data_IF_679578884005
#
_entry.id   IF_679578884005
#
_cell.length_a   1.000
_cell.length_b   1.000
_cell.length_c   1.000
_cell.angle_alpha   90.00
_cell.angle_beta   90.00
_cell.angle_gamma   90.00
#
_symmetry.space_group_name_H-M   'P 1'
#
loop_
_entity.id
_entity.type
_entity.pdbx_description
1 polymer ?
#
# COMPACT_ATOMS: atom_id res chain seq x y z
N UNK A 1 -0.96 22.01 60.09
CA UNK A 1 -1.92 21.91 58.34
C UNK A 1 -1.12 21.14 57.22
N UNK A 2 -1.91 19.82 57.48
CA UNK A 2 -0.97 18.96 56.21
C UNK A 2 -1.25 19.42 55.05
N UNK A 3 -0.35 19.44 54.04
CA UNK A 3 -0.88 19.69 52.49
C UNK A 3 -1.60 18.18 52.00
N UNK A 4 -2.71 17.85 51.77
CA UNK A 4 -3.19 16.98 51.17
C UNK A 4 -2.50 16.40 49.53
N UNK A 5 -1.59 15.12 50.00
CA UNK A 5 -1.00 14.72 48.32
C UNK A 5 -3.06 14.61 47.49
N UNK A 6 -2.39 15.11 46.16
CA UNK A 6 -3.62 14.96 45.42
C UNK A 6 -3.08 13.75 44.81
N UNK A 7 -3.80 12.66 44.80
CA UNK A 7 -3.64 10.86 43.81
C UNK A 7 -4.50 11.37 43.00
N UNK A 8 -3.23 11.52 41.99
CA UNK A 8 -3.89 11.52 40.52
C UNK A 8 -3.72 9.84 40.71
N UNK A 9 -5.47 10.04 39.32
CA UNK A 9 -6.05 8.89 39.69
C UNK A 9 -5.09 8.24 38.24
N UNK A 10 -4.48 6.87 38.37
CA UNK A 10 -3.66 6.48 37.29
C UNK A 10 -4.51 5.52 36.53
N UNK A 11 -5.12 6.33 35.75
CA UNK A 11 -5.96 5.65 34.55
C UNK A 11 -4.81 4.72 33.61
N UNK A 12 -4.76 3.25 33.48
CA UNK A 12 -3.77 3.13 32.71
C UNK A 12 -4.68 2.18 31.97
N UNK A 13 -5.14 3.21 30.65
CA UNK A 13 -5.26 3.33 29.48
C UNK A 13 -3.68 2.99 28.49
N UNK A 14 -4.03 1.65 28.33
CA UNK A 14 -2.76 0.68 27.73
C UNK A 14 -1.90 1.80 26.37
N UNK A 15 -2.87 2.67 25.88
CA UNK A 15 -2.09 3.45 24.87
C UNK A 15 -1.01 4.44 25.69
N UNK A 16 0.25 4.28 24.57
CA UNK A 16 1.27 5.01 24.73
C UNK A 16 1.27 6.47 24.67
N UNK A 17 1.44 7.35 25.94
CA UNK A 17 1.27 8.60 25.36
C UNK A 17 1.97 9.71 24.24
N UNK A 18 3.03 8.93 24.02
CA UNK A 18 3.69 9.57 22.55
C UNK A 18 3.06 9.03 21.74
N UNK A 19 2.73 8.24 21.51
CA UNK A 19 1.59 7.67 20.54
C UNK A 19 0.50 8.82 19.68
N UNK A 20 0.36 9.40 21.30
CA UNK A 20 -1.01 10.42 21.07
C UNK A 20 -0.59 11.82 20.47
N UNK A 21 0.36 11.86 20.33
CA UNK A 21 1.48 13.33 19.92
C UNK A 21 2.77 13.40 18.41
N UNK A 22 2.69 11.74 18.40
CA UNK A 22 3.36 11.65 17.17
C UNK A 22 2.80 12.03 15.86
N UNK A 23 3.59 12.91 15.03
CA UNK A 23 2.92 12.93 13.77
C UNK A 23 2.73 11.94 13.23
N UNK A 24 1.58 11.60 12.54
CA UNK A 24 1.25 9.99 11.85
C UNK A 24 2.45 9.99 10.78
N UNK A 25 2.63 9.16 10.76
CA UNK A 25 3.54 8.53 9.51
C UNK A 25 3.19 8.59 7.92
N UNK A 26 3.47 8.51 6.72
CA UNK A 26 2.80 9.40 5.39
C UNK A 26 2.76 7.86 4.77
N UNK A 27 1.47 7.41 3.91
CA UNK A 27 1.29 6.58 3.12
C UNK A 27 0.64 7.36 2.04
N UNK A 28 1.36 6.66 0.90
CA UNK A 28 0.09 7.04 -0.08
C UNK A 28 0.03 5.96 -1.11
N UNK A 29 -1.49 5.85 -0.91
CA UNK A 29 -1.99 5.05 -2.51
C UNK A 29 -2.53 5.43 -3.73
N UNK A 30 -1.84 4.74 -4.69
CA UNK A 30 -2.05 5.14 -5.99
C UNK A 30 -3.73 4.10 -6.67
N UNK A 31 -4.48 4.82 -7.08
CA UNK A 31 -5.46 3.60 -7.03
C UNK A 31 -6.10 4.06 -8.54
N UNK A 32 -7.16 2.80 -9.20
CA UNK A 32 -7.51 3.63 -10.56
C UNK A 32 -7.91 1.50 -10.88
N UNK A 33 -8.56 1.86 -12.44
CA UNK A 33 -9.28 0.33 -12.95
C UNK A 33 -7.68 0.25 -13.85
N UNK A 34 -7.60 -1.56 -13.86
CA UNK A 34 -6.89 -2.41 -15.06
C UNK A 34 -6.49 -1.25 -16.35
N UNK A 35 -4.80 -0.98 -16.66
CA UNK A 35 -4.72 -0.42 -17.60
C UNK A 35 -5.06 1.46 -17.70
N UNK A 36 -5.02 1.43 -16.66
CA UNK A 36 -4.84 3.45 -16.41
C UNK A 36 -3.77 4.15 -16.17
N UNK A 37 -2.48 3.06 -15.89
CA UNK A 37 -1.01 3.42 -15.86
C UNK A 37 -0.90 3.97 -13.84
N UNK A 38 -1.47 2.96 -13.30
CA UNK A 38 -1.28 2.89 -11.79
C UNK A 38 0.71 2.84 -11.42
N UNK A 39 0.73 1.60 -11.85
CA UNK A 39 2.33 1.35 -11.99
C UNK A 39 3.01 2.20 -11.87
N UNK A 40 2.95 2.87 -13.36
CA UNK A 40 3.78 4.29 -13.82
C UNK A 40 4.35 4.94 -12.87
N UNK A 41 2.71 5.31 -12.80
CA UNK A 41 2.57 6.99 -11.40
C UNK A 41 2.99 6.73 -10.13
N UNK A 42 3.13 5.29 -9.75
CA UNK A 42 3.82 4.82 -8.67
C UNK A 42 5.53 4.96 -8.70
N UNK A 43 6.23 4.38 -9.85
CA UNK A 43 7.15 3.96 -10.48
C UNK A 43 8.04 5.65 -10.58
N UNK A 44 7.02 6.62 -11.10
CA UNK A 44 7.34 8.08 -11.61
C UNK A 44 7.39 8.85 -10.08
N UNK A 45 6.52 8.49 -9.29
CA UNK A 45 6.82 9.05 -7.63
C UNK A 45 8.37 8.87 -6.93
N UNK A 46 8.12 7.23 -6.87
CA UNK A 46 9.37 7.14 -6.42
C UNK A 46 10.55 7.09 -6.90
N UNK A 47 10.84 7.52 -8.30
CA UNK A 47 11.85 8.25 -8.88
C UNK A 47 11.89 9.46 -8.64
N UNK A 48 10.91 10.23 -7.67
CA UNK A 48 11.02 11.87 -7.33
C UNK A 48 10.94 11.70 -5.64
N UNK A 49 11.03 11.31 -5.12
CA UNK A 49 10.75 10.35 -3.63
C UNK A 49 11.40 9.33 -2.94
N UNK A 50 12.33 9.47 -2.21
CA UNK A 50 13.02 8.06 -1.80
C UNK A 50 11.76 7.29 -1.01
N UNK A 51 11.31 6.36 -2.10
CA UNK A 51 10.14 5.56 -1.81
C UNK A 51 10.26 4.32 -2.18
N UNK A 52 9.04 3.77 -1.52
CA UNK A 52 8.84 2.02 -2.24
C UNK A 52 7.66 1.69 -2.16
N UNK A 53 7.68 0.61 -3.20
CA UNK A 53 5.94 0.40 -3.91
C UNK A 53 5.30 -1.16 -3.25
N UNK A 54 4.25 -1.43 -2.57
CA UNK A 54 3.96 -2.14 -2.06
C UNK A 54 2.61 -2.37 -3.30
N UNK A 55 2.55 -3.60 -3.85
CA UNK A 55 1.80 -4.18 -4.89
C UNK A 55 0.52 -4.80 -4.15
N UNK A 56 -0.39 -4.09 -4.22
CA UNK A 56 -2.30 -3.97 -3.73
C UNK A 56 -3.16 -4.79 -5.29
N UNK A 57 -2.09 -5.29 -6.22
CA UNK A 57 -2.93 -6.16 -6.81
C UNK A 57 -2.83 -7.78 -6.51
N UNK A 58 -4.30 -7.99 -5.94
CA UNK A 58 -4.45 -9.70 -5.64
C UNK A 58 -4.21 -10.95 -6.87
N UNK A 59 -3.84 -10.42 -7.73
CA UNK A 59 -3.36 -11.55 -9.27
C UNK A 59 -1.40 -11.33 -9.09
N UNK A 60 -1.25 -10.12 -8.45
CA UNK A 60 0.26 -9.92 -9.19
C UNK A 60 0.98 -10.31 -8.03
N UNK A 61 0.50 -10.51 -6.78
CA UNK A 61 0.72 -11.24 -5.56
C UNK A 61 1.79 -12.53 -6.20
N UNK A 62 1.16 -13.05 -6.98
CA UNK A 62 1.50 -14.88 -7.32
C UNK A 62 2.73 -14.65 -7.88
N UNK A 63 3.85 -15.85 -7.59
CA UNK A 63 4.73 -15.74 -9.12
C UNK A 63 4.32 -16.29 -9.99
N UNK A 64 5.41 -15.82 -11.18
CA UNK A 64 4.82 -15.91 -12.54
C UNK A 64 3.59 -15.55 -13.05
N UNK A 65 3.39 -16.28 -14.16
CA UNK A 65 2.22 -15.26 -15.57
C UNK A 65 2.56 -13.72 -15.33
N UNK A 66 4.04 -13.50 -15.54
CA UNK A 66 3.98 -11.82 -15.35
C UNK A 66 3.15 -11.50 -16.52
N UNK A 67 3.29 -11.59 -17.83
CA UNK A 67 2.11 -11.14 -18.78
C UNK A 67 1.06 -10.90 -18.74
N UNK A 68 0.60 -11.96 -18.08
CA UNK A 68 -1.34 -12.12 -18.14
C UNK A 68 -1.30 -10.88 -16.93
N UNK A 69 -0.55 -11.22 -16.04
CA UNK A 69 -1.09 -10.28 -14.72
C UNK A 69 -0.43 -9.16 -14.96
N UNK A 70 0.23 -8.50 -16.08
CA UNK A 70 0.83 -7.18 -16.12
C UNK A 70 1.76 -6.63 -15.06
N UNK A 71 2.48 -8.01 -14.49
CA UNK A 71 3.57 -7.52 -13.32
C UNK A 71 4.42 -6.35 -14.32
N UNK A 72 4.94 -5.20 -13.62
CA UNK A 72 6.31 -4.30 -14.73
C UNK A 72 7.34 -5.32 -14.51
N UNK A 73 7.96 -4.94 -15.75
CA UNK A 73 9.11 -5.70 -15.83
C UNK A 73 10.60 -4.85 -14.74
N UNK A 74 11.43 -5.66 -14.90
CA UNK A 74 13.09 -5.38 -13.97
C UNK A 74 13.14 -3.70 -14.89
N UNK A 75 13.38 -3.82 -15.67
CA UNK A 75 13.70 -2.25 -16.45
C UNK A 75 12.19 -1.63 -16.62
N UNK A 76 11.09 -1.55 -16.24
CA UNK A 76 9.94 -0.44 -16.09
C UNK A 76 10.33 0.03 -14.11
N UNK A 77 10.40 -0.95 -13.59
CA UNK A 77 10.67 -0.78 -12.14
C UNK A 77 11.99 -0.14 -12.17
N UNK A 78 12.92 0.73 -12.66
CA UNK A 78 13.78 1.63 -12.79
C UNK A 78 14.34 1.91 -11.48
N UNK A 79 14.82 0.36 -10.88
CA UNK A 79 15.60 0.18 -9.69
C UNK A 79 14.94 0.20 -8.76
N UNK A 80 13.31 1.07 -8.36
CA UNK A 80 12.39 1.24 -7.46
C UNK A 80 11.98 -0.23 -6.46
N UNK A 81 12.56 -0.32 -5.50
CA UNK A 81 11.97 -1.86 -4.46
C UNK A 81 10.41 -1.60 -4.51
N UNK A 82 10.04 -3.47 -5.08
CA UNK A 82 8.88 -3.46 -4.65
C UNK A 82 8.76 -4.64 -3.65
N UNK A 83 7.36 -4.61 -2.69
CA UNK A 83 7.14 -5.42 -2.19
C UNK A 83 5.77 -5.80 -2.70
N UNK A 84 5.53 -7.02 -2.07
CA UNK A 84 4.30 -8.03 -2.36
C UNK A 84 3.88 -8.30 -4.03
N UNK A 85 5.22 -8.24 -4.67
CA UNK A 85 5.14 -8.54 -6.59
C UNK A 85 5.63 -9.94 -6.69
N UNK A 86 5.44 -11.09 -6.94
CA UNK A 86 5.35 -12.24 -7.28
C UNK A 86 6.12 -12.68 -6.12
N UNK A 87 5.43 -12.78 -5.14
CA UNK A 87 6.36 -13.51 -3.81
C UNK A 87 5.20 -14.57 -3.39
N UNK A 88 4.06 -15.20 -3.72
CA UNK A 88 3.34 -16.18 -3.36
C UNK A 88 3.40 -16.94 -4.65
N UNK A 89 3.13 -18.63 -4.03
CA UNK A 89 3.17 -19.51 -4.94
C UNK A 89 1.98 -19.31 -5.29
N UNK A 90 1.92 -19.71 -6.69
CA UNK A 90 0.93 -19.88 -7.19
C UNK A 90 -0.74 -21.05 -7.19
N UNK A 91 0.20 -22.42 -5.81
CA UNK A 91 -0.88 -23.08 -5.58
C UNK A 91 -1.39 -22.28 -3.97
N UNK A 92 -0.89 -21.69 -3.59
CA UNK A 92 -0.92 -21.16 -2.17
C UNK A 92 -2.27 -20.09 -2.14
N UNK A 93 -3.10 -20.27 -0.99
CA UNK A 93 -4.15 -19.21 -1.15
C UNK A 93 -3.66 -17.86 -0.21
N UNK A 94 -3.73 -16.46 -0.74
CA UNK A 94 -3.29 -15.33 -0.69
C UNK A 94 -4.90 -14.29 -0.36
N UNK A 95 -5.04 -14.33 1.26
CA UNK A 95 -6.14 -13.37 1.44
C UNK A 95 -6.41 -12.00 1.61
N UNK A 96 -6.90 -10.81 1.96
CA UNK A 96 -7.38 -10.07 1.96
C UNK A 96 -7.02 -9.52 3.70
N UNK A 97 -6.72 -10.80 4.47
CA UNK A 97 -6.06 -10.54 5.93
C UNK A 97 -4.44 -10.52 6.10
N UNK A 98 -4.21 -11.48 4.94
CA UNK A 98 -2.56 -11.74 4.80
C UNK A 98 -2.31 -10.94 4.07
N UNK A 99 -3.09 -10.19 3.23
CA UNK A 99 -2.45 -8.75 2.42
C UNK A 99 -2.35 -8.14 3.52
N UNK A 100 -3.69 -7.77 4.38
CA UNK A 100 -3.11 -6.69 5.53
C UNK A 100 -1.99 -7.04 6.13
N UNK A 101 -1.91 -8.09 6.53
CA UNK A 101 -0.54 -8.17 7.19
C UNK A 101 0.48 -7.75 6.90
N UNK A 102 0.85 -8.30 5.38
CA UNK A 102 1.89 -8.59 5.04
C UNK A 102 2.30 -7.15 4.67
N UNK A 103 1.26 -6.14 3.77
CA UNK A 103 1.30 -4.61 3.55
C UNK A 103 1.67 -4.00 4.84
N UNK A 104 1.06 -4.36 5.97
CA UNK A 104 1.53 -3.59 7.18
C UNK A 104 3.09 -3.31 7.71
N UNK A 105 3.43 -4.95 7.38
CA UNK A 105 5.24 -4.96 7.55
C UNK A 105 5.56 -4.48 7.00
N UNK A 106 5.72 -4.19 5.36
CA UNK A 106 6.39 -3.66 4.35
C UNK A 106 6.38 -1.88 4.68
N UNK A 107 4.81 -0.94 5.01
CA UNK A 107 5.10 -0.38 5.25
C UNK A 107 5.81 0.38 6.47
N UNK A 108 5.80 -0.81 7.38
CA UNK A 108 6.97 -0.20 8.87
C UNK A 108 8.23 -0.46 8.26
N UNK A 109 8.56 -1.86 7.57
CA UNK A 109 10.42 -1.66 7.02
C UNK A 109 10.62 -0.58 6.38
N UNK A 110 9.57 -0.12 5.29
CA UNK A 110 9.34 1.24 4.52
C UNK A 110 10.21 2.54 5.07
N UNK A 111 9.26 2.79 5.72
CA UNK A 111 9.56 3.64 6.97
C UNK A 111 10.56 3.78 8.21
N UNK A 112 11.00 2.46 8.40
CA UNK A 112 11.95 2.02 9.06
C UNK A 112 13.26 2.79 8.78
N UNK A 113 13.62 2.60 7.02
CA UNK A 113 14.85 3.27 6.18
C UNK A 113 14.17 4.44 6.17
N UNK A 114 13.75 5.23 6.50
CA UNK A 114 13.31 6.68 6.79
C UNK A 114 12.62 7.03 4.88
N UNK A 115 12.27 5.73 4.14
CA UNK A 115 11.37 5.75 3.08
C UNK A 115 9.88 6.43 3.15
N UNK A 116 9.11 6.60 1.96
CA UNK A 116 7.93 6.97 1.49
C UNK A 116 7.33 5.36 1.15
N UNK A 117 5.87 5.21 1.86
CA UNK A 117 5.31 3.56 0.93
C UNK A 117 4.40 4.32 0.27
N UNK A 118 4.13 3.70 -0.90
CA UNK A 118 3.34 3.90 -2.07
C UNK A 118 2.85 2.24 -1.93
N UNK A 119 2.05 2.52 -1.53
CA UNK A 119 0.31 1.07 -1.95
C UNK A 119 -0.56 1.75 -3.46
N UNK A 120 -0.02 0.57 -4.37
CA UNK A 120 -0.12 1.08 -5.94
C UNK A 120 -0.94 -0.89 -6.24
N UNK A 121 -2.28 -0.76 -6.78
CA UNK A 121 -2.59 -1.29 -7.18
C UNK A 121 -4.33 -1.29 -7.63
N UNK A 122 -4.95 -2.47 -8.41
CA UNK A 122 -6.46 -2.49 -8.66
C UNK A 122 -7.49 -3.01 -7.85
N UNK A 123 -7.02 -4.04 -6.54
CA UNK A 123 -7.57 -4.71 -5.35
C UNK A 123 -8.36 -3.85 -4.47
N UNK A 124 -9.42 -3.54 -4.76
CA UNK A 124 -10.12 -2.55 -3.46
C UNK A 124 -10.49 -3.39 -2.66
N UNK A 125 -10.27 -4.47 -2.37
CA UNK A 125 -10.96 -5.64 -1.34
C UNK A 125 -9.55 -5.80 -0.38
N UNK A 126 -8.32 -5.02 -1.30
CA UNK A 126 -7.13 -5.46 -0.16
C UNK A 126 -6.80 -4.05 0.21
N UNK A 127 -7.01 -3.03 -0.63
CA UNK A 127 -6.99 -1.57 0.04
C UNK A 127 -8.12 -1.58 1.47
N UNK A 128 -9.19 -1.64 1.21
CA UNK A 128 -10.64 -1.72 1.78
C UNK A 128 -10.00 -2.30 3.40
N UNK A 129 -9.87 -3.72 3.16
CA UNK A 129 -9.06 -4.72 4.35
C UNK A 129 -8.29 -4.00 5.37
N UNK A 130 -6.51 -3.13 4.30
CA UNK A 130 -6.22 -2.12 5.31
C UNK A 130 -6.29 -1.15 5.96
N UNK A 131 -7.09 -0.28 5.37
CA UNK A 131 -7.52 1.21 5.72
C UNK A 131 -9.08 1.09 6.30
N UNK A 132 -9.74 0.28 6.04
CA UNK A 132 -11.18 -0.34 7.04
C UNK A 132 -11.03 -1.00 8.14
N UNK A 133 -10.73 -2.21 7.88
CA UNK A 133 -10.59 -3.14 8.86
C UNK A 133 -9.94 -3.46 9.72
N UNK A 134 -8.33 -2.45 9.60
CA UNK A 134 -7.12 -2.51 10.72
C UNK A 134 -7.13 -1.07 11.35
N UNK A 135 -7.77 -1.22 12.63
CA UNK A 135 -7.83 0.04 13.45
C UNK A 135 -6.56 0.51 13.89
N UNK A 136 -5.37 -0.09 14.07
CA UNK A 136 -3.90 0.33 13.84
C UNK A 136 -3.45 1.20 13.28
N UNK A 137 -3.71 0.67 11.85
CA UNK A 137 -3.38 1.29 10.56
C UNK A 137 -3.74 2.75 10.39
N UNK A 138 -5.09 2.63 11.07
CA UNK A 138 -5.52 4.13 10.74
C UNK A 138 -5.26 5.36 11.66
N UNK A 139 -4.62 4.67 13.24
CA UNK A 139 -4.24 5.27 14.10
C UNK A 139 -2.79 5.86 13.82
N UNK A 140 -2.19 5.07 13.26
CA UNK A 140 -0.50 5.41 12.84
C UNK A 140 -0.21 5.86 11.69
N UNK A 141 -1.18 5.77 10.62
CA UNK A 141 -0.92 6.38 9.17
C UNK A 141 -2.12 7.36 8.97
N UNK A 142 -1.32 8.69 8.37
CA UNK A 142 -1.54 9.78 7.71
C UNK A 142 -1.98 8.90 5.97
N UNK A 143 -2.88 9.01 4.93
CA UNK A 143 -3.12 8.35 4.06
C UNK A 143 -3.29 9.41 2.60
N UNK A 144 -2.72 9.12 1.80
CA UNK A 144 -2.80 10.51 0.79
C UNK A 144 -3.00 9.51 -0.55
N UNK A 145 -5.06 9.50 -0.46
CA UNK A 145 -5.19 9.30 -2.20
C UNK A 145 -4.92 9.46 -3.14
N UNK A 146 -4.62 8.83 -4.48
CA UNK A 146 -4.27 9.31 -5.77
C UNK A 146 -5.13 8.38 -6.69
N UNK A 147 -6.25 9.13 -7.36
CA UNK A 147 -6.98 8.19 -7.73
C UNK A 147 -6.88 8.47 -9.06
N UNK A 148 -6.56 7.49 -10.29
CA UNK A 148 -6.17 7.93 -11.65
C UNK A 148 -7.40 7.38 -12.40
N UNK A 149 -7.90 7.94 -13.12
CA UNK A 149 -9.05 8.17 -13.93
C UNK A 149 -8.86 8.30 -15.50
N UNK A 150 -9.76 7.54 -16.10
CA UNK A 150 -9.83 7.99 -17.55
C UNK A 150 -10.81 7.40 -18.51
N UNK A 151 -11.26 8.29 -18.82
CA UNK A 151 -12.40 7.81 -19.96
C UNK A 151 -12.80 6.62 -20.21
N UNK A 152 -13.87 5.95 -20.19
CA UNK A 152 -14.31 4.89 -20.71
C UNK A 152 -13.71 4.38 -22.16
N UNK A 153 -14.04 5.04 -22.97
CA UNK A 153 -13.95 4.95 -24.32
C UNK A 153 -12.82 4.76 -24.58
N UNK A 154 -11.21 5.67 -24.28
CA UNK A 154 -9.96 5.46 -24.31
C UNK A 154 -9.25 4.01 -24.00
N UNK A 155 -10.08 4.02 -22.27
CA UNK A 155 -9.87 2.79 -21.49
C UNK A 155 -10.08 1.36 -22.24
N UNK A 156 -11.13 1.56 -22.85
CA UNK A 156 -11.89 0.23 -23.81
C UNK A 156 -10.72 -0.36 -24.54
N UNK A 157 -10.40 1.07 -25.74
CA UNK A 157 -9.52 0.55 -26.32
C UNK A 157 -8.26 0.45 -26.15
N UNK A 158 -7.33 1.30 -24.81
CA UNK A 158 -6.39 0.76 -24.90
C UNK A 158 -6.25 -0.68 -24.18
N UNK A 159 -7.31 -1.08 -23.29
CA UNK A 159 -7.02 -2.60 -22.76
C UNK A 159 -7.10 -3.49 -23.98
N UNK A 160 -7.88 -3.27 -25.15
CA UNK A 160 -7.93 -4.06 -26.20
C UNK A 160 -6.87 -4.35 -26.97
N UNK A 161 -6.45 -3.34 -27.07
CA UNK A 161 -5.15 -3.31 -27.94
C UNK A 161 -3.82 -3.89 -26.92
N UNK A 162 -3.87 -3.73 -25.79
CA UNK A 162 -2.87 -4.34 -24.70
C UNK A 162 -3.17 -5.66 -24.67
N UNK A 163 -4.36 -6.54 -24.60
CA UNK A 163 -4.56 -8.05 -24.64
C UNK A 163 -4.26 -8.36 -26.24
N UNK A 164 -4.33 -7.98 -27.61
CA UNK A 164 -3.66 -8.28 -28.81
C UNK A 164 -2.18 -8.08 -28.97
N UNK A 165 -1.67 -7.09 -27.39
CA UNK A 165 -0.02 -7.73 -27.15
C UNK A 165 0.66 -8.93 -25.91
N UNK A 166 -0.47 -9.70 -25.92
CA UNK A 166 0.10 -10.10 -24.56
C UNK A 166 0.11 -12.04 -25.32
#
# INVERSE_FOLDING_TARGET
>A
MSASKLVQPRVNLGLNLETIFRRKDKVVFVMGATGTGKSRLAIDLATHFPAEIVNSDKMQVYKGLDILTNKVTVEECRGVPHHLLGIVDPISNFTSMDFQHHASLAVESILAEGRLPIIAGGSNSYIEALVNDDPEFQLRYECCFLWVDVSLRVLHSFVSERVDKM
#
